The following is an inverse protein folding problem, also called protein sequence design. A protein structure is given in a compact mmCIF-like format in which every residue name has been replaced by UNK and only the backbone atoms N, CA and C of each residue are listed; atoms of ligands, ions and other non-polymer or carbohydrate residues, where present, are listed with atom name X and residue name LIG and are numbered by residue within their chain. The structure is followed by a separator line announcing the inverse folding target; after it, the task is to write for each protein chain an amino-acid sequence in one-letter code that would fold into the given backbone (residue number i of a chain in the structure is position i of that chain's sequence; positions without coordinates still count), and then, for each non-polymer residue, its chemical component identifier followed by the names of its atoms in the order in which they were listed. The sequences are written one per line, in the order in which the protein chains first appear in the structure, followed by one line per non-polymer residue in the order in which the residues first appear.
data_IF_817158835286
#
_entry.id   IF_817158835286
#
_cell.length_a   1.000
_cell.length_b   1.000
_cell.length_c   1.000
_cell.angle_alpha   90.00
_cell.angle_beta   90.00
_cell.angle_gamma   90.00
#
_symmetry.space_group_name_H-M   'P 1'
#
loop_
_entity.id
_entity.type
_entity.pdbx_description
1 polymer ?
#
# COMPACT_ATOMS: atom_id res chain seq x y z
N UNK A 1 -7.51 -29.49 -5.34
CA UNK A 1 -6.15 -29.80 -5.52
C UNK A 1 -5.14 -28.00 -4.65
N UNK A 2 -4.36 -28.60 -4.25
CA UNK A 2 -3.99 -27.43 -3.63
C UNK A 2 -2.56 -26.76 -4.33
N UNK A 3 -2.45 -25.52 -4.25
CA UNK A 3 -1.41 -24.68 -5.18
C UNK A 3 0.00 -24.95 -5.23
N UNK A 4 0.30 -25.44 -3.90
CA UNK A 4 1.42 -25.86 -3.42
C UNK A 4 1.63 -27.24 -4.49
N UNK A 5 0.99 -28.12 -4.72
CA UNK A 5 0.87 -29.48 -5.59
C UNK A 5 0.75 -29.11 -6.67
N UNK A 6 0.31 -28.10 -7.29
CA UNK A 6 0.12 -27.82 -8.63
C UNK A 6 0.76 -27.27 -8.99
N UNK A 7 2.28 -25.84 -7.78
CA UNK A 7 3.57 -25.74 -8.29
C UNK A 7 4.63 -26.78 -8.45
N UNK A 8 4.30 -27.63 -7.72
CA UNK A 8 5.32 -28.95 -7.45
C UNK A 8 5.07 -29.80 -8.76
N UNK A 9 3.84 -29.92 -8.79
CA UNK A 9 3.48 -30.75 -10.40
C UNK A 9 4.58 -30.10 -12.05
N UNK A 10 3.95 -28.76 -12.10
CA UNK A 10 4.29 -27.93 -12.50
C UNK A 10 5.82 -28.21 -13.15
N UNK A 11 6.84 -27.83 -12.02
CA UNK A 11 8.23 -27.46 -11.75
C UNK A 11 8.80 -28.71 -12.48
N UNK A 12 8.39 -29.94 -11.69
CA UNK A 12 8.88 -31.00 -12.29
C UNK A 12 8.26 -31.66 -13.86
N UNK A 13 7.48 -30.73 -14.37
CA UNK A 13 7.63 -31.43 -16.27
C UNK A 13 8.05 -30.63 -16.49
N UNK A 14 9.30 -29.43 -15.94
CA UNK A 14 10.06 -28.57 -17.17
C UNK A 14 11.66 -28.91 -17.25
N UNK A 15 12.28 -28.53 -17.70
CA UNK A 15 14.02 -28.96 -18.64
C UNK A 15 14.65 -28.54 -17.27
N UNK A 16 15.38 -29.31 -17.06
CA UNK A 16 16.90 -28.85 -15.96
C UNK A 16 17.14 -27.73 -15.68
N UNK A 17 17.43 -26.98 -16.78
CA UNK A 17 17.77 -25.68 -16.71
C UNK A 17 16.83 -24.27 -16.59
N UNK A 18 15.42 -25.33 -16.79
CA UNK A 18 14.19 -24.28 -16.16
C UNK A 18 13.86 -24.55 -14.81
N UNK A 19 13.89 -25.60 -14.23
CA UNK A 19 13.78 -25.71 -12.69
C UNK A 19 15.10 -25.28 -11.83
N UNK A 20 15.96 -24.88 -12.64
CA UNK A 20 16.91 -24.21 -12.37
C UNK A 20 17.21 -22.61 -11.47
N UNK A 21 16.41 -22.32 -12.87
CA UNK A 21 16.05 -20.78 -13.08
C UNK A 21 14.97 -20.25 -12.14
N UNK A 22 14.06 -20.96 -11.84
CA UNK A 22 12.68 -20.99 -11.06
C UNK A 22 13.27 -20.88 -9.38
N UNK A 23 14.47 -22.07 -9.17
CA UNK A 23 14.95 -22.24 -7.87
C UNK A 23 15.97 -20.86 -7.64
N UNK A 24 16.78 -20.08 -8.16
CA UNK A 24 17.63 -19.13 -8.43
C UNK A 24 16.23 -18.06 -8.38
N UNK A 25 15.21 -17.75 -8.89
CA UNK A 25 14.48 -16.86 -8.68
C UNK A 25 13.73 -16.88 -7.24
N UNK A 26 13.99 -17.90 -6.95
CA UNK A 26 12.55 -18.50 -5.13
C UNK A 26 13.97 -17.95 -4.43
N UNK A 27 15.03 -18.25 -4.66
CA UNK A 27 16.73 -17.76 -3.83
C UNK A 27 16.62 -16.20 -3.82
N UNK A 28 16.76 -15.53 -4.89
CA UNK A 28 16.42 -14.03 -5.33
C UNK A 28 15.44 -13.69 -4.47
N UNK A 29 13.95 -13.81 -4.52
CA UNK A 29 12.94 -13.65 -3.88
C UNK A 29 12.98 -13.66 -2.37
N UNK A 30 13.63 -14.66 -1.79
CA UNK A 30 13.90 -14.81 -0.21
C UNK A 30 14.89 -13.96 0.15
N UNK A 31 16.09 -14.02 -0.67
CA UNK A 31 17.24 -12.68 -0.49
C UNK A 31 16.76 -11.39 -0.27
N UNK A 32 15.77 -10.90 -1.37
CA UNK A 32 15.02 -9.72 -1.41
C UNK A 32 14.23 -9.24 -0.73
N UNK A 33 13.48 -10.50 -0.29
CA UNK A 33 13.08 -10.25 1.10
C UNK A 33 13.34 -9.81 2.61
N UNK A 34 14.57 -10.25 2.67
CA UNK A 34 15.48 -10.13 3.74
C UNK A 34 16.07 -9.04 3.49
N UNK A 35 16.39 -8.41 2.36
CA UNK A 35 17.48 -7.04 2.34
C UNK A 35 16.59 -5.99 2.33
N UNK A 36 14.88 -6.19 1.73
CA UNK A 36 14.24 -5.19 1.80
C UNK A 36 13.45 -5.33 3.87
N UNK A 37 14.07 -5.87 5.11
CA UNK A 37 13.73 -5.42 6.31
C UNK A 37 15.00 -4.96 6.35
N UNK A 38 16.51 -4.84 5.64
CA UNK A 38 17.69 -4.40 6.02
C UNK A 38 17.21 -2.82 5.20
N UNK A 39 17.06 -2.43 4.75
CA UNK A 39 16.71 -1.32 4.03
C UNK A 39 15.53 -0.17 4.37
N UNK A 40 14.82 -1.02 5.10
CA UNK A 40 13.72 -0.01 6.16
C UNK A 40 14.79 0.64 6.86
N UNK A 41 15.67 -0.67 7.58
CA UNK A 41 16.81 -0.13 8.73
C UNK A 41 17.98 0.57 8.22
N UNK A 42 18.11 0.91 7.20
CA UNK A 42 19.27 1.95 6.40
C UNK A 42 18.65 3.36 5.43
N UNK A 43 17.56 2.94 5.42
CA UNK A 43 16.69 4.19 4.71
C UNK A 43 16.60 5.25 5.48
N UNK A 44 17.19 5.49 6.95
CA UNK A 44 17.27 5.86 7.85
C UNK A 44 18.41 7.75 7.60
N UNK A 45 19.21 7.69 6.79
CA UNK A 45 20.61 8.13 6.15
C UNK A 45 20.41 8.60 5.08
N UNK A 46 19.42 8.97 4.14
CA UNK A 46 19.95 10.44 3.46
C UNK A 46 18.77 10.07 2.31
N UNK A 47 18.44 11.36 3.04
CA UNK A 47 17.86 12.37 2.56
C UNK A 47 16.88 12.35 0.71
N UNK A 48 15.83 12.50 0.78
CA UNK A 48 14.84 13.71 0.65
C UNK A 48 13.49 14.01 1.19
N UNK A 49 13.25 14.56 2.00
CA UNK A 49 11.77 15.69 2.31
C UNK A 49 11.05 13.87 2.92
N UNK A 50 11.17 14.02 3.89
CA UNK A 50 9.84 13.54 5.11
C UNK A 50 10.23 14.86 6.20
N UNK A 51 9.37 15.33 5.58
CA UNK A 51 9.73 16.63 7.31
C UNK A 51 8.29 15.96 7.81
N UNK A 52 9.11 15.41 9.13
CA UNK A 52 8.54 15.23 10.89
C UNK A 52 7.30 14.59 10.83
N UNK A 53 7.24 13.57 11.22
CA UNK A 53 6.25 12.19 12.54
C UNK A 53 6.74 10.98 12.48
N UNK A 54 7.80 10.64 12.95
CA UNK A 54 8.33 9.39 13.18
C UNK A 54 6.78 8.66 14.35
N UNK A 55 5.44 8.65 13.67
CA UNK A 55 4.38 7.89 14.17
C UNK A 55 4.71 6.31 13.38
N UNK A 56 4.91 5.55 14.16
CA UNK A 56 4.27 4.10 13.30
C UNK A 56 3.52 4.36 12.31
N UNK A 57 4.53 3.63 11.00
CA UNK A 57 3.80 4.01 9.81
C UNK A 57 2.77 2.33 9.76
N UNK A 58 1.18 2.68 10.43
CA UNK A 58 0.23 1.81 10.75
C UNK A 58 -0.34 1.85 8.80
N UNK A 59 -0.19 0.01 8.46
CA UNK A 59 -1.24 0.02 7.44
C UNK A 59 -2.53 0.45 7.23
N UNK A 60 -3.23 0.36 6.12
CA UNK A 60 -4.64 1.01 5.86
C UNK A 60 -5.02 0.65 6.29
N UNK A 61 -4.98 -1.04 6.49
CA UNK A 61 -6.22 -2.18 7.27
C UNK A 61 -5.78 -1.67 8.58
N UNK A 62 -4.70 -1.25 9.25
CA UNK A 62 -5.06 -1.17 10.52
C UNK A 62 -5.33 0.38 11.36
N UNK A 63 -5.18 1.30 10.51
CA UNK A 63 -5.82 2.70 10.40
C UNK A 63 -7.47 2.07 10.57
N UNK A 64 -8.01 1.64 9.63
CA UNK A 64 -9.40 1.20 8.91
C UNK A 64 -9.95 0.73 10.80
N UNK A 65 -8.96 0.04 11.59
CA UNK A 65 -9.73 -1.16 12.31
C UNK A 65 -9.92 -0.29 13.58
N UNK A 66 -9.04 1.28 13.50
CA UNK A 66 -9.08 2.09 15.11
C UNK A 66 -10.28 3.21 15.01
N UNK A 67 -11.02 3.30 16.00
CA UNK A 67 -11.99 4.08 16.19
C UNK A 67 -11.33 5.05 15.33
N UNK A 68 -13.18 5.52 14.96
CA UNK A 68 -12.79 7.41 14.68
C UNK A 68 -11.95 8.42 15.45
N UNK A 69 -11.87 8.40 16.32
CA UNK A 69 -11.65 9.67 17.69
C UNK A 69 -9.94 9.25 17.12
N UNK A 70 -9.52 7.86 17.12
CA UNK A 70 -8.16 7.72 16.76
C UNK A 70 -7.22 8.23 15.49
N UNK A 71 -8.43 7.64 14.26
CA UNK A 71 -8.17 8.30 13.21
C UNK A 71 -7.75 9.48 13.01
N UNK A 72 -8.86 10.69 13.46
CA UNK A 72 -8.36 11.75 13.35
C UNK A 72 -7.22 12.65 13.68
N UNK A 73 -6.98 11.58 14.93
CA UNK A 73 -5.27 12.21 15.36
C UNK A 73 -4.01 11.99 14.52
N UNK A 74 -4.29 10.94 13.74
CA UNK A 74 -3.48 10.74 12.47
C UNK A 74 -3.27 11.48 11.47
N UNK A 75 -4.85 12.11 11.46
CA UNK A 75 -5.04 13.35 9.77
C UNK A 75 -4.40 14.89 10.76
N UNK A 76 -4.94 14.83 12.04
CA UNK A 76 -4.10 16.43 12.63
C UNK A 76 -3.07 17.51 12.04
N UNK A 77 -1.91 16.24 11.97
CA UNK A 77 -0.55 17.37 11.49
C UNK A 77 -0.64 17.47 10.00
N UNK A 78 -1.71 17.19 9.02
CA UNK A 78 -1.67 17.44 7.91
C UNK A 78 -3.06 18.55 7.49
N UNK A 79 -3.56 18.39 8.67
CA UNK A 79 -5.17 19.64 8.13
C UNK A 79 -4.26 20.79 7.45
N UNK A 80 -3.62 21.96 8.30
CA UNK A 80 -3.24 22.67 8.06
C UNK A 80 -2.45 23.13 6.65
N UNK A 81 -1.74 21.88 6.23
CA UNK A 81 -1.06 22.02 4.75
C UNK A 81 -2.32 21.55 3.89
N UNK A 82 -3.26 20.75 4.36
CA UNK A 82 -4.45 20.04 3.12
C UNK A 82 -5.20 21.19 2.84
N UNK A 83 -5.25 22.32 4.27
CA UNK A 83 -6.48 23.52 3.76
C UNK A 83 -5.49 24.37 2.78
N UNK A 84 -3.99 24.85 2.96
CA UNK A 84 -3.25 25.96 2.05
C UNK A 84 -3.62 25.27 0.68
N UNK A 85 -3.12 24.08 0.48
CA UNK A 85 -3.45 23.26 -0.83
C UNK A 85 -5.20 23.43 -1.29
N UNK A 86 -6.13 23.55 -0.78
CA UNK A 86 -7.49 23.60 -1.21
C UNK A 86 -8.10 24.97 -1.81
N UNK A 87 -6.60 26.02 -1.29
CA UNK A 87 -7.15 27.40 -1.05
C UNK A 87 -6.44 27.89 -2.07
N UNK A 88 -5.32 26.49 -2.61
CA UNK A 88 -4.26 27.62 -3.81
C UNK A 88 -4.89 26.67 -5.28
N UNK A 89 -5.73 25.53 -4.82
CA UNK A 89 -5.96 24.67 -6.09
C UNK A 89 -7.83 24.36 -6.24
N UNK A 90 -8.18 25.47 -6.59
CA UNK A 90 -9.88 25.44 -6.85
C UNK A 90 -10.65 24.22 -7.49
N UNK A 91 -9.51 23.60 -8.20
CA UNK A 91 -9.86 21.72 -9.04
C UNK A 91 -10.39 20.55 -7.48
N UNK A 92 -9.33 21.29 -6.38
CA UNK A 92 -10.22 20.24 -5.10
C UNK A 92 -11.33 20.78 -4.54
N UNK A 93 -11.51 21.93 -4.84
CA UNK A 93 -13.13 22.17 -4.31
C UNK A 93 -14.15 22.27 -5.34
N UNK A 94 -14.10 21.36 -6.28
CA UNK A 94 -14.82 21.18 -7.64
C UNK A 94 -15.07 19.96 -7.89
N UNK A 95 -16.11 19.39 -6.79
CA UNK A 95 -16.97 18.79 -6.93
C UNK A 95 -18.23 18.46 -7.89
N UNK A 96 -17.79 17.93 -9.43
CA UNK A 96 -19.71 18.50 -10.19
C UNK A 96 -20.68 17.67 -9.27
N UNK A 97 -21.58 18.43 -9.39
CA UNK A 97 -22.59 18.23 -8.64
C UNK A 97 -23.03 16.77 -9.32
N UNK A 98 -22.68 15.44 -9.24
CA UNK A 98 -23.81 14.77 -9.32
C UNK A 98 -24.94 14.72 -9.21
N UNK A 99 -26.32 15.30 -10.20
CA UNK A 99 -27.36 15.67 -9.45
C UNK A 99 -28.15 14.22 -8.66
N UNK A 100 -28.61 14.78 -7.41
CA UNK A 100 -28.71 13.62 -6.63
C UNK A 100 -29.60 12.74 -6.55
N UNK A 101 -30.24 12.27 -8.28
CA UNK A 101 -31.25 11.78 -8.72
C UNK A 101 -31.18 10.28 -8.80
N UNK A 102 -29.99 9.74 -8.70
CA UNK A 102 -29.52 8.19 -9.34
C UNK A 102 -29.35 7.49 -8.39
N UNK A 103 -29.49 7.78 -6.51
CA UNK A 103 -29.68 7.01 -5.59
C UNK A 103 -30.93 6.52 -5.57
N UNK A 104 -32.25 6.54 -6.55
CA UNK A 104 -33.45 5.64 -6.11
C UNK A 104 -33.31 4.44 -7.29
N UNK A 105 -32.77 3.27 -6.05
CA UNK A 105 -32.98 2.13 -7.00
C UNK A 105 -34.53 1.52 -6.33
N UNK A 106 -34.89 1.97 -7.27
CA UNK A 106 -36.96 1.21 -7.80
C UNK A 106 -36.75 -0.38 -7.17
N UNK A 107 -36.82 -0.50 -6.36
CA UNK A 107 -37.00 -2.12 -5.91
C UNK A 107 -37.93 -1.57 -4.94
N UNK A 108 -39.48 -1.71 -5.75
CA UNK A 108 -40.80 -2.25 -5.12
C UNK A 108 -41.38 -3.48 -5.82
#
# INVERSE_FOLDING_TARGET
MNIEQAVLDSLRILPNEKQQEVLDFVEFLVQKSGQLKQVTNKASDATVSSTIGEEQQLSLQEIARLPVEERHKLLAPYIDSTVEDFFKHPELTEFSVLDGEDWENDDD
#
